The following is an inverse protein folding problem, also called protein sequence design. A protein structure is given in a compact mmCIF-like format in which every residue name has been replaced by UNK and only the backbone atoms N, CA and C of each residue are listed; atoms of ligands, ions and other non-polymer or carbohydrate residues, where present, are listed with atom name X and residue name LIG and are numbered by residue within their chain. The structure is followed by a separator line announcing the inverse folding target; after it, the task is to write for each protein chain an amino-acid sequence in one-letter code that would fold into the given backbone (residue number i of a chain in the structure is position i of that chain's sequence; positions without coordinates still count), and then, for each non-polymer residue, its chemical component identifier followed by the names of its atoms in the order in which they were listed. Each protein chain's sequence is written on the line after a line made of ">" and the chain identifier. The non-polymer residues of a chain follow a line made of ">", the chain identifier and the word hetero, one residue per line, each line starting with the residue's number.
data_IF_195406455088
#
_entry.id   IF_195406455088
#
_cell.length_a   1.000
_cell.length_b   1.000
_cell.length_c   1.000
_cell.angle_alpha   90.00
_cell.angle_beta   90.00
_cell.angle_gamma   90.00
#
_symmetry.space_group_name_H-M   'P 1'
#
loop_
_entity.id
_entity.type
_entity.pdbx_description
1 polymer ?
#
# COMPACT_ATOMS: atom_id res chain seq x y z
N UNK A 1 27.38 40.27 -9.95
CA UNK A 1 26.48 39.47 -10.82
C UNK A 1 25.34 39.30 -9.70
N UNK A 2 24.05 39.92 -10.05
CA UNK A 2 22.54 39.36 -9.34
C UNK A 2 22.35 38.11 -9.43
N UNK A 3 23.08 36.93 -9.98
CA UNK A 3 23.19 35.64 -10.00
C UNK A 3 24.71 35.18 -9.63
N UNK A 4 24.99 34.44 -8.70
CA UNK A 4 26.19 34.18 -8.76
C UNK A 4 25.92 32.08 -7.48
N UNK A 5 27.03 31.87 -7.58
CA UNK A 5 27.02 30.62 -6.77
C UNK A 5 26.75 30.70 -4.96
N UNK A 6 25.96 29.67 -4.53
CA UNK A 6 25.54 30.00 -3.49
C UNK A 6 26.70 30.59 -2.17
N UNK A 7 26.83 30.67 -1.01
CA UNK A 7 27.45 31.55 -0.23
C UNK A 7 28.52 31.04 0.05
N UNK A 8 28.64 29.53 0.23
CA UNK A 8 29.88 28.40 0.61
C UNK A 8 30.36 27.59 -0.29
N UNK A 9 30.15 28.31 -1.33
CA UNK A 9 30.06 27.57 -2.67
C UNK A 9 32.03 27.06 -2.61
N UNK A 10 33.06 28.03 -2.34
CA UNK A 10 34.41 27.56 -2.63
C UNK A 10 35.09 26.72 -1.45
N UNK A 11 34.02 26.57 -0.31
CA UNK A 11 34.17 24.93 0.84
C UNK A 11 33.73 24.11 0.06
N UNK A 12 32.95 24.11 -0.54
CA UNK A 12 32.11 23.03 -0.91
C UNK A 12 32.09 22.59 -2.63
N UNK A 13 33.37 23.23 -3.25
CA UNK A 13 33.20 23.27 -4.89
C UNK A 13 33.39 21.65 -5.40
N UNK A 14 34.68 21.09 -4.71
CA UNK A 14 34.81 19.53 -5.12
C UNK A 14 34.09 18.75 -5.25
N UNK A 15 33.28 19.00 -3.89
CA UNK A 15 32.17 17.98 -3.37
C UNK A 15 30.80 17.80 -4.51
N UNK A 16 30.40 19.34 -4.62
CA UNK A 16 29.39 19.70 -5.94
C UNK A 16 29.93 19.02 -6.90
N UNK A 17 31.25 19.63 -7.92
CA UNK A 17 31.66 18.60 -8.85
C UNK A 17 31.57 17.18 -8.91
N UNK A 18 32.16 16.93 -8.20
CA UNK A 18 32.19 15.55 -7.91
C UNK A 18 30.76 14.74 -8.31
N UNK A 19 29.53 15.18 -7.66
CA UNK A 19 28.16 14.70 -8.01
C UNK A 19 27.69 15.07 -9.25
N UNK A 20 28.45 16.89 -9.89
CA UNK A 20 27.74 16.50 -11.14
C UNK A 20 28.26 15.04 -12.05
N UNK A 21 29.69 15.39 -11.67
CA UNK A 21 30.16 13.82 -12.87
C UNK A 21 29.53 12.95 -12.37
N UNK A 22 29.40 12.31 -11.43
CA UNK A 22 28.63 10.80 -11.73
C UNK A 22 27.76 11.38 -11.72
N UNK A 23 26.33 12.05 -12.12
CA UNK A 23 25.36 12.56 -12.88
C UNK A 23 25.37 12.42 -14.48
N UNK A 24 26.84 13.09 -14.60
CA UNK A 24 27.46 12.77 -16.38
C UNK A 24 27.76 11.38 -16.47
N UNK A 25 28.25 10.62 -15.52
CA UNK A 25 28.78 9.62 -16.15
C UNK A 25 26.92 8.49 -16.23
N UNK A 26 26.27 8.96 -15.00
CA UNK A 26 24.80 8.24 -15.95
C UNK A 26 24.27 8.15 -16.64
N UNK A 27 23.73 9.61 -17.14
CA UNK A 27 23.67 10.13 -19.08
C UNK A 27 24.33 9.33 -19.84
N UNK A 28 25.82 8.80 -19.54
CA UNK A 28 26.26 8.52 -20.42
C UNK A 28 26.48 6.86 -20.69
N UNK A 29 25.72 6.13 -19.41
CA UNK A 29 25.26 4.91 -19.61
C UNK A 29 26.78 3.67 -18.56
N UNK A 30 27.87 5.15 -18.03
CA UNK A 30 28.81 3.84 -17.31
C UNK A 30 28.65 3.39 -16.49
N UNK A 31 29.15 2.50 -16.85
CA UNK A 31 29.53 0.81 -15.08
C UNK A 31 29.56 1.30 -14.11
N UNK A 32 30.95 2.13 -14.57
CA UNK A 32 31.72 2.32 -13.37
C UNK A 32 32.63 3.69 -13.46
N UNK A 33 33.59 4.02 -12.83
CA UNK A 33 34.60 5.28 -12.47
C UNK A 33 33.66 6.37 -11.87
N UNK A 34 32.50 6.11 -11.02
CA UNK A 34 31.91 7.37 -9.82
C UNK A 34 32.33 7.00 -9.18
N UNK A 35 32.20 8.31 -8.27
CA UNK A 35 33.30 8.85 -7.34
C UNK A 35 32.24 8.89 -6.51
N UNK A 36 33.15 7.89 -5.24
CA UNK A 36 32.84 7.84 -3.48
C UNK A 36 31.25 7.67 -2.99
N UNK A 37 30.72 6.39 -4.39
CA UNK A 37 29.93 5.88 -4.27
C UNK A 37 30.08 4.33 -3.45
N UNK A 38 28.98 4.49 -2.73
CA UNK A 38 29.12 2.41 -2.13
C UNK A 38 28.31 1.66 -3.04
N UNK A 39 27.42 2.32 -4.16
CA UNK A 39 26.46 1.55 -4.89
C UNK A 39 26.81 2.18 -6.31
N UNK A 40 27.17 1.08 -7.36
CA UNK A 40 26.74 2.24 -8.53
C UNK A 40 25.41 2.07 -8.95
N UNK A 41 25.05 3.10 -9.95
CA UNK A 41 23.65 2.89 -10.22
C UNK A 41 23.27 1.90 -11.39
N UNK A 42 22.47 1.43 -11.49
CA UNK A 42 21.96 0.53 -13.24
C UNK A 42 21.89 1.35 -14.01
N UNK A 43 22.77 1.45 -15.12
CA UNK A 43 23.58 1.80 -16.30
C UNK A 43 22.03 1.99 -17.37
N UNK A 44 22.46 3.55 -17.52
CA UNK A 44 21.02 3.70 -18.89
C UNK A 44 22.03 2.99 -19.99
N UNK A 45 21.07 2.25 -20.63
CA UNK A 45 20.57 1.09 -21.87
C UNK A 45 19.89 2.33 -22.61
N UNK A 46 21.24 3.06 -23.46
CA UNK A 46 20.47 3.78 -24.70
C UNK A 46 19.77 3.49 -25.46
N UNK A 47 19.99 2.02 -26.29
CA UNK A 47 18.78 1.18 -26.73
C UNK A 47 17.56 0.66 -26.64
N UNK A 48 17.33 1.09 -25.07
CA UNK A 48 16.34 0.69 -24.75
C UNK A 48 15.12 1.46 -24.88
N UNK A 49 15.47 2.80 -24.94
CA UNK A 49 14.93 4.45 -25.58
C UNK A 49 14.26 3.98 -26.76
N UNK A 50 12.62 4.26 -26.38
CA UNK A 50 12.03 4.44 -27.55
C UNK A 50 12.13 5.65 -28.12
N UNK A 51 12.74 6.73 -28.07
CA UNK A 51 13.25 7.95 -28.21
C UNK A 51 14.93 8.26 -28.01
N UNK A 52 15.19 7.77 -29.24
CA UNK A 52 16.90 7.70 -29.48
C UNK A 52 17.63 8.90 -28.69
N UNK A 53 17.56 9.98 -29.40
CA UNK A 53 17.28 11.78 -29.27
C UNK A 53 17.64 12.05 -27.52
N UNK A 54 16.63 11.44 -26.80
CA UNK A 54 16.52 11.72 -25.63
C UNK A 54 17.91 11.76 -24.68
N UNK A 55 19.14 10.37 -25.27
CA UNK A 55 20.13 10.44 -24.35
C UNK A 55 20.90 11.32 -25.16
N UNK A 56 20.91 11.89 -26.10
CA UNK A 56 21.88 12.88 -26.55
C UNK A 56 21.90 14.15 -25.85
N UNK A 57 20.53 14.45 -26.03
CA UNK A 57 20.31 15.84 -25.17
C UNK A 57 20.49 15.19 -23.43
N UNK A 58 19.94 14.32 -23.08
CA UNK A 58 20.67 13.96 -21.52
C UNK A 58 21.95 14.52 -21.47
N UNK A 59 22.81 13.24 -22.51
CA UNK A 59 24.41 13.69 -21.96
C UNK A 59 24.90 15.30 -22.18
N UNK A 60 24.16 16.01 -23.47
CA UNK A 60 24.34 17.49 -23.53
C UNK A 60 24.43 18.34 -22.41
N UNK A 61 22.85 17.92 -21.87
CA UNK A 61 22.76 18.85 -20.82
C UNK A 61 23.43 18.88 -19.19
N UNK A 62 23.78 17.17 -19.14
CA UNK A 62 25.19 17.34 -17.95
C UNK A 62 26.37 17.69 -18.88
N UNK A 63 27.12 17.40 -20.03
CA UNK A 63 28.26 18.32 -20.06
C UNK A 63 28.22 19.54 -19.79
N UNK A 64 27.34 20.34 -20.54
CA UNK A 64 27.55 21.79 -20.23
C UNK A 64 26.69 22.13 -18.28
N UNK A 65 26.16 21.51 -17.92
CA UNK A 65 25.99 21.57 -16.60
C UNK A 65 27.31 21.57 -15.60
N UNK A 66 28.25 20.77 -16.51
CA UNK A 66 30.01 20.96 -15.43
C UNK A 66 30.47 21.93 -16.35
N UNK A 67 30.54 21.93 -17.23
CA UNK A 67 31.50 23.13 -17.72
C UNK A 67 30.89 24.80 -17.34
N UNK A 68 29.87 24.38 -17.51
CA UNK A 68 29.22 26.07 -16.74
C UNK A 68 29.33 25.84 -15.24
N UNK A 69 29.28 25.01 -14.67
CA UNK A 69 29.52 24.85 -13.16
C UNK A 69 31.35 25.13 -13.04
N UNK A 70 31.69 24.45 -13.59
CA UNK A 70 33.16 24.71 -13.43
C UNK A 70 34.15 26.24 -13.60
N UNK A 71 33.26 27.10 -14.95
CA UNK A 71 33.39 28.35 -14.88
C UNK A 71 32.93 29.70 -13.87
N UNK A 72 31.77 29.15 -13.24
CA UNK A 72 30.66 30.16 -12.62
C UNK A 72 30.03 29.79 -11.54
N UNK A 73 30.42 28.38 -10.82
CA UNK A 73 30.19 27.79 -9.71
C UNK A 73 28.44 27.57 -9.87
N UNK A 74 27.74 26.70 -8.66
CA UNK A 74 26.57 26.41 -8.89
C UNK A 74 25.49 27.02 -7.88
N UNK A 75 24.44 27.68 -8.26
CA UNK A 75 23.65 28.63 -7.66
C UNK A 75 23.11 27.89 -6.47
N UNK A 76 22.82 26.58 -6.26
CA UNK A 76 21.79 25.88 -5.11
C UNK A 76 23.14 25.14 -4.57
N UNK A 77 22.68 25.03 -3.46
CA UNK A 77 23.72 24.09 -2.21
C UNK A 77 23.90 22.40 -2.70
N UNK A 78 22.43 22.13 -2.91
CA UNK A 78 21.73 20.99 -3.31
C UNK A 78 20.97 20.56 -4.56
N UNK A 79 21.49 19.76 -5.59
CA UNK A 79 21.34 19.14 -7.07
C UNK A 79 19.96 18.57 -6.84
N UNK A 80 19.40 17.68 -6.26
CA UNK A 80 18.81 16.76 -6.17
C UNK A 80 18.37 16.00 -4.46
N UNK A 81 17.16 15.47 -4.41
CA UNK A 81 16.88 15.42 -2.48
C UNK A 81 15.57 14.08 -2.87
N UNK A 82 15.68 13.10 -2.68
CA UNK A 82 14.84 12.36 -2.74
C UNK A 82 13.84 12.65 -1.34
N UNK A 83 13.00 13.10 -1.55
CA UNK A 83 12.04 13.56 -0.14
C UNK A 83 10.91 12.55 -0.31
N UNK A 84 10.62 12.49 1.74
CA UNK A 84 9.34 11.36 1.39
C UNK A 84 7.93 11.90 0.90
N UNK A 85 7.12 11.55 0.12
CA UNK A 85 6.30 11.90 -0.49
C UNK A 85 4.98 11.15 -0.59
N UNK A 86 4.59 10.98 1.10
CA UNK A 86 3.81 10.21 1.53
C UNK A 86 2.53 10.67 1.43
N UNK A 87 1.90 12.55 1.63
CA UNK A 87 0.56 13.03 1.17
C UNK A 87 0.32 13.09 -0.67
N UNK A 88 1.53 13.25 -1.25
CA UNK A 88 1.43 13.95 -2.61
C UNK A 88 1.01 12.20 -3.20
N UNK A 89 2.25 10.90 -3.19
CA UNK A 89 2.02 9.78 -3.43
C UNK A 89 0.52 8.95 -3.53
N UNK A 90 -0.42 9.48 -2.26
CA UNK A 90 -1.50 8.86 -2.15
C UNK A 90 -2.69 9.94 -2.92
N UNK A 91 -2.00 10.77 -3.35
CA UNK A 91 -2.94 11.81 -4.00
C UNK A 91 -3.01 11.33 -5.85
N UNK A 92 -1.34 10.87 -5.89
CA UNK A 92 -1.12 10.48 -7.39
C UNK A 92 -1.57 9.13 -7.83
N UNK A 93 -2.03 8.57 -6.59
CA UNK A 93 -2.32 6.96 -6.73
C UNK A 93 -1.38 6.17 -6.98
N UNK A 94 -0.01 6.32 -6.04
CA UNK A 94 1.20 6.10 -6.24
C UNK A 94 1.38 4.41 -5.33
N UNK A 95 1.40 2.92 -5.51
CA UNK A 95 1.32 2.17 -4.27
C UNK A 95 2.67 2.41 -3.56
N UNK A 96 3.99 3.07 -3.46
CA UNK A 96 4.79 3.48 -2.88
C UNK A 96 4.62 4.78 -2.07
N UNK A 97 5.20 5.25 -1.06
CA UNK A 97 5.57 7.00 -0.40
C UNK A 97 6.74 7.37 -1.24
N UNK A 98 7.62 6.87 -1.84
CA UNK A 98 8.75 7.36 -2.30
C UNK A 98 9.52 6.09 -2.85
N UNK A 99 10.52 6.28 -2.95
CA UNK A 99 11.96 4.98 -3.65
C UNK A 99 11.42 3.56 -2.70
N UNK A 100 11.29 3.69 -1.75
CA UNK A 100 11.19 2.25 -1.19
C UNK A 100 10.02 1.20 -1.77
N UNK A 101 10.67 0.47 -1.10
CA UNK A 101 9.69 -1.18 -2.01
C UNK A 101 8.33 -1.06 -1.23
N UNK A 102 7.14 -1.56 -1.91
CA UNK A 102 6.08 -1.50 -1.15
C UNK A 102 5.60 -2.19 0.31
N UNK A 103 5.29 -1.86 1.11
CA UNK A 103 5.33 -2.18 2.24
C UNK A 103 4.45 -3.57 2.74
N UNK A 104 3.29 -3.17 2.07
CA UNK A 104 2.14 -4.37 1.89
C UNK A 104 1.49 -4.25 1.08
N UNK A 105 1.25 -5.89 0.49
CA UNK A 105 0.64 -6.51 -0.13
C UNK A 105 -1.28 -5.47 -0.43
N UNK A 106 -1.74 -5.59 0.88
CA UNK A 106 -3.01 -4.82 1.31
C UNK A 106 -2.57 -4.01 2.17
N UNK A 107 -2.89 -2.14 1.82
CA UNK A 107 -2.77 -1.37 2.79
C UNK A 107 -4.34 -0.91 3.40
N UNK A 108 -3.88 0.05 4.25
CA UNK A 108 -5.66 0.75 4.99
C UNK A 108 -5.33 2.01 5.01
N UNK A 109 -6.28 2.83 4.72
CA UNK A 109 -6.19 4.19 4.07
C UNK A 109 -7.59 4.78 5.10
N UNK A 110 -6.84 5.60 6.11
CA UNK A 110 -7.79 6.17 6.66
C UNK A 110 -8.53 7.26 6.26
N UNK A 111 -9.44 7.41 6.32
CA UNK A 111 -10.54 8.35 5.37
C UNK A 111 -10.28 10.00 6.59
N UNK A 112 -10.68 11.30 5.60
CA UNK A 112 -10.56 12.10 6.54
C UNK A 112 -11.76 12.50 7.68
N UNK A 113 -12.92 11.74 6.64
CA UNK A 113 -14.46 11.41 7.74
C UNK A 113 -14.36 10.48 8.65
N UNK A 114 -13.32 9.88 8.95
CA UNK A 114 -13.35 8.43 9.81
C UNK A 114 -13.32 7.20 8.86
N UNK A 115 -13.03 5.87 9.66
CA UNK A 115 -13.19 4.95 9.02
C UNK A 115 -11.51 4.60 8.07
N UNK A 116 -12.03 3.65 7.48
CA UNK A 116 -10.73 3.20 6.60
C UNK A 116 -11.34 2.62 4.90
N UNK A 117 -9.99 2.15 4.53
CA UNK A 117 -10.89 1.45 3.04
C UNK A 117 -9.35 0.84 2.95
N UNK A 118 -9.07 -0.11 2.50
CA UNK A 118 -8.44 -1.26 2.08
C UNK A 118 -7.82 -1.19 0.41
N UNK A 119 -6.52 -1.02 0.15
CA UNK A 119 -5.64 -1.29 -1.00
C UNK A 119 -5.03 -2.11 -1.30
N UNK A 120 -5.10 -2.59 -2.50
CA UNK A 120 -4.02 -3.67 -2.79
C UNK A 120 -3.45 -3.10 -3.75
N UNK A 121 -1.88 -3.63 -3.71
CA UNK A 121 -1.15 -3.12 -4.61
C UNK A 121 -1.16 -3.16 -5.79
N UNK A 122 -1.23 -2.67 -6.94
CA UNK A 122 -1.78 -2.05 -8.12
C UNK A 122 -0.53 -3.55 -9.05
N UNK A 123 0.10 -4.04 -8.79
CA UNK A 123 1.23 -4.66 -9.34
C UNK A 123 0.94 -6.44 -9.39
N UNK A 124 -0.10 -6.48 -8.05
CA UNK A 124 -0.82 -7.61 -7.85
C UNK A 124 -1.49 -8.15 -9.16
N UNK A 125 -2.39 -7.37 -9.72
CA UNK A 125 -3.49 -8.08 -10.98
C UNK A 125 -2.52 -7.70 -11.95
N UNK A 126 -1.59 -7.25 -12.57
CA UNK A 126 -0.87 -6.84 -13.49
C UNK A 126 0.22 -8.23 -13.37
N UNK A 127 1.07 -8.82 -12.55
CA UNK A 127 1.68 -9.63 -12.48
C UNK A 127 0.56 -11.20 -12.40
N UNK A 128 -0.42 -11.19 -11.63
CA UNK A 128 -1.30 -12.45 -11.97
C UNK A 128 -1.82 -12.41 -14.18
N UNK A 129 -1.90 -11.46 -14.77
CA UNK A 129 -2.27 -10.95 -15.78
C UNK A 129 -1.21 -11.66 -16.61
N UNK A 130 0.35 -11.37 -16.57
CA UNK A 130 1.11 -11.56 -17.08
C UNK A 130 1.64 -13.71 -16.89
N UNK A 131 1.16 -13.85 -15.78
CA UNK A 131 1.49 -15.40 -15.11
C UNK A 131 0.44 -16.54 -15.83
N UNK A 132 -0.89 -15.29 -16.40
CA UNK A 132 -1.77 -16.29 -17.22
C UNK A 132 -2.68 -16.71 -16.41
N UNK A 133 -3.15 -15.40 -15.47
CA UNK A 133 -4.39 -16.11 -14.80
C UNK A 133 -5.79 -15.26 -15.36
N UNK A 134 -6.93 -16.09 -15.56
CA UNK A 134 -7.61 -15.23 -15.94
C UNK A 134 -8.67 -14.11 -14.74
N UNK A 135 -9.37 -12.74 -15.70
CA UNK A 135 -9.88 -11.55 -14.65
C UNK A 135 -11.00 -12.11 -13.61
N UNK A 136 -11.53 -13.34 -13.66
CA UNK A 136 -12.47 -13.97 -12.91
C UNK A 136 -11.54 -14.37 -11.89
N UNK A 137 -9.91 -16.07 -12.05
CA UNK A 137 -9.46 -15.95 -10.80
C UNK A 137 -8.73 -14.49 -10.59
N UNK A 138 -8.19 -13.65 -11.16
CA UNK A 138 -7.35 -12.54 -10.32
C UNK A 138 -8.53 -11.85 -9.47
N UNK A 139 -9.60 -11.63 -9.62
CA UNK A 139 -11.12 -11.04 -8.96
C UNK A 139 -10.91 -12.03 -8.12
N UNK A 140 -11.42 -13.18 -7.61
CA UNK A 140 -10.70 -14.01 -6.55
C UNK A 140 -9.92 -14.17 -5.54
N UNK A 141 -8.89 -13.95 -6.14
CA UNK A 141 -7.50 -13.67 -5.35
C UNK A 141 -7.31 -12.49 -5.20
N UNK A 142 -7.92 -11.16 -5.75
CA UNK A 142 -8.22 -10.11 -4.79
C UNK A 142 -8.79 -10.04 -3.84
N UNK A 143 -9.95 -10.54 -4.18
CA UNK A 143 -10.91 -10.74 -2.97
C UNK A 143 -10.72 -11.15 -1.74
N UNK A 144 -10.01 -12.07 -2.09
CA UNK A 144 -9.29 -12.92 -1.08
C UNK A 144 -8.00 -12.37 0.04
N UNK A 145 -7.58 -11.39 -0.57
CA UNK A 145 -6.33 -10.50 0.00
C UNK A 145 -7.12 -9.33 0.67
N UNK A 146 -8.29 -8.58 0.17
CA UNK A 146 -8.88 -7.35 0.51
C UNK A 146 -10.36 -8.10 1.36
N UNK A 147 -10.72 -8.86 0.74
CA UNK A 147 -12.12 -9.15 2.10
C UNK A 147 -13.20 -8.38 1.07
N UNK A 148 -14.09 -9.40 1.08
CA UNK A 148 -15.69 -9.35 0.95
C UNK A 148 -16.24 -8.10 1.18
N UNK A 149 -15.82 -7.42 2.59
CA UNK A 149 -16.56 -6.60 2.86
C UNK A 149 -17.89 -6.84 3.61
N UNK A 150 -18.45 -7.91 3.72
CA UNK A 150 -19.53 -8.38 3.91
C UNK A 150 -19.50 -10.34 4.57
N UNK A 151 -20.59 -10.56 5.03
CA UNK A 151 -20.74 -11.32 5.53
C UNK A 151 -21.82 -12.82 4.31
N UNK A 152 -21.71 -11.97 3.19
CA UNK A 152 -22.35 -12.56 2.29
C UNK A 152 -21.36 -14.04 1.76
N UNK A 153 -22.47 -15.08 1.65
CA UNK A 153 -21.11 -16.28 1.47
C UNK A 153 -20.01 -16.92 2.30
N UNK A 154 -19.69 -15.97 3.54
CA UNK A 154 -19.12 -16.15 4.27
C UNK A 154 -18.71 -17.77 5.50
N UNK A 155 -17.82 -18.41 5.28
CA UNK A 155 -18.00 -19.83 6.13
C UNK A 155 -18.51 -19.55 7.19
N UNK A 156 -19.37 -20.52 7.65
CA UNK A 156 -19.67 -20.18 8.99
C UNK A 156 -20.79 -19.45 9.26
N UNK A 157 -19.99 -18.24 9.50
CA UNK A 157 -20.88 -17.00 9.86
C UNK A 157 -21.39 -16.37 8.89
N UNK A 158 -22.53 -16.38 8.60
CA UNK A 158 -23.22 -15.83 7.04
C UNK A 158 -24.70 -15.58 7.61
N UNK A 159 -25.54 -15.01 6.59
CA UNK A 159 -26.61 -14.87 7.22
C UNK A 159 -27.72 -15.87 7.53
N UNK A 160 -27.44 -16.93 6.88
CA UNK A 160 -28.28 -17.85 7.26
C UNK A 160 -27.93 -18.81 8.58
N UNK A 161 -26.68 -18.85 9.28
CA UNK A 161 -26.73 -19.35 10.66
C UNK A 161 -26.89 -17.98 11.26
N UNK A 162 -26.76 -17.11 11.29
CA UNK A 162 -26.98 -16.11 11.95
C UNK A 162 -27.83 -16.06 11.99
N UNK A 163 -29.24 -15.86 11.00
CA UNK A 163 -30.79 -16.16 11.18
C UNK A 163 -30.96 -16.84 11.99
N UNK A 164 -30.32 -18.35 12.29
CA UNK A 164 -30.31 -19.50 12.90
C UNK A 164 -30.63 -19.34 14.34
N UNK A 165 -29.44 -18.16 14.66
CA UNK A 165 -29.40 -17.92 16.12
C UNK A 165 -30.03 -16.86 16.48
N UNK A 166 -31.07 -16.14 16.09
CA UNK A 166 -32.01 -14.88 16.42
C UNK A 166 -31.58 -13.72 15.65
N UNK A 167 -30.85 -13.42 14.82
CA UNK A 167 -30.38 -12.02 14.18
C UNK A 167 -31.56 -12.00 12.97
N UNK A 168 -32.06 -10.54 13.13
CA UNK A 168 -32.99 -10.57 12.40
C UNK A 168 -31.96 -9.74 11.01
N UNK A 169 -33.12 -9.25 9.62
CA UNK A 169 -32.53 -8.50 8.80
C UNK A 169 -31.93 -7.18 8.96
N UNK A 170 -32.34 -6.58 9.57
CA UNK A 170 -31.87 -5.05 10.22
C UNK A 170 -30.19 -5.33 10.62
N UNK A 171 -30.47 -6.17 11.93
CA UNK A 171 -28.97 -6.20 12.42
C UNK A 171 -28.07 -6.64 11.49
N UNK A 172 -28.62 -7.94 10.59
CA UNK A 172 -27.75 -8.30 9.44
C UNK A 172 -27.09 -7.27 8.82
N UNK A 173 -27.84 -6.71 7.72
CA UNK A 173 -27.59 -5.09 7.91
C UNK A 173 -26.66 -4.62 8.27
N UNK A 174 -27.05 -4.15 9.31
CA UNK A 174 -25.85 -3.02 10.32
C UNK A 174 -24.74 -3.65 10.52
N UNK A 175 -24.85 -4.84 10.53
CA UNK A 175 -23.22 -5.46 10.50
C UNK A 175 -22.50 -5.78 9.17
N UNK A 176 -23.04 -5.79 8.18
CA UNK A 176 -22.71 -5.65 6.79
C UNK A 176 -22.29 -4.21 6.50
N UNK A 177 -22.98 -3.12 6.69
CA UNK A 177 -23.02 -2.03 6.97
C UNK A 177 -21.30 -1.22 7.52
N UNK A 178 -21.08 -2.11 8.78
CA UNK A 178 -20.32 -1.35 9.42
C UNK A 178 -18.80 -2.28 9.13
N UNK A 179 -18.68 -3.61 8.47
CA UNK A 179 -17.97 -4.27 8.39
C UNK A 179 -17.03 -3.75 7.18
N UNK A 180 -17.69 -2.98 6.03
CA UNK A 180 -16.71 -2.31 4.79
C UNK A 180 -15.59 -1.83 5.68
N UNK A 181 -15.45 -1.54 6.74
CA UNK A 181 -14.39 -0.55 7.45
C UNK A 181 -13.56 -1.17 8.76
N UNK A 182 -14.11 -2.44 8.67
CA UNK A 182 -13.77 -3.12 9.71
C UNK A 182 -12.84 -3.98 9.35
N UNK A 183 -11.63 -3.93 10.84
CA UNK A 183 -10.04 -4.70 10.47
C UNK A 183 -10.18 -6.19 10.97
N UNK A 184 -11.59 -6.42 11.82
CA UNK A 184 -11.61 -7.89 12.37
C UNK A 184 -13.13 -7.47 12.14
N UNK A 185 -13.80 -8.86 11.71
CA UNK A 185 -15.52 -9.05 12.02
C UNK A 185 -15.72 -9.23 14.01
N UNK A 186 -14.86 -9.27 14.72
CA UNK A 186 -14.95 -9.25 16.01
C UNK A 186 -15.08 -7.99 16.56
N UNK A 187 -14.67 -7.00 16.10
CA UNK A 187 -15.06 -5.74 16.55
C UNK A 187 -16.30 -4.89 16.07
N UNK A 188 -17.09 -5.48 14.88
CA UNK A 188 -18.45 -5.27 14.44
C UNK A 188 -19.65 -5.87 15.07
N UNK A 189 -19.29 -7.14 15.84
CA UNK A 189 -20.48 -7.62 16.92
C UNK A 189 -20.42 -7.22 18.13
N UNK A 190 -20.90 -5.66 18.33
CA UNK A 190 -20.73 -5.04 19.74
C UNK A 190 -22.29 -4.63 19.83
N UNK A 191 -21.97 -4.05 21.30
CA UNK A 191 -23.65 -3.07 21.09
C UNK A 191 -23.93 -2.38 21.05
N UNK A 192 -22.91 -0.96 20.05
CA UNK A 192 -23.24 -0.38 19.74
C UNK A 192 -23.78 -0.33 18.20
N UNK A 193 -23.07 -1.22 17.71
CA UNK A 193 -23.84 -1.72 16.14
C UNK A 193 -24.98 -2.02 16.41
N UNK A 194 -25.05 -3.29 16.80
CA UNK A 194 -26.51 -4.36 17.10
C UNK A 194 -27.40 -3.85 18.24
N UNK A 195 -27.40 -3.07 18.54
CA UNK A 195 -27.89 -1.81 19.69
C UNK A 195 -27.98 -3.24 20.84
N UNK A 196 -27.95 -2.14 22.27
CA UNK A 196 -27.44 -2.99 23.26
C UNK A 196 -28.60 -3.81 24.10
N UNK A 197 -29.79 -2.48 24.13
CA UNK A 197 -31.31 -3.59 24.03
C UNK A 197 -31.81 -4.56 23.77
N UNK A 198 -31.18 -4.55 22.33
CA UNK A 198 -31.42 -5.91 21.36
C UNK A 198 -30.64 -7.02 22.03
N UNK A 199 -29.28 -7.04 22.05
CA UNK A 199 -28.16 -7.96 22.46
C UNK A 199 -28.58 -8.52 23.67
N UNK A 200 -29.02 -7.66 24.89
CA UNK A 200 -29.18 -8.18 26.08
C UNK A 200 -30.93 -8.98 26.27
N UNK A 201 -32.38 -8.33 25.59
CA UNK A 201 -33.39 -9.18 24.78
C UNK A 201 -33.16 -10.54 24.75
N UNK A 202 -32.45 -10.60 23.10
CA UNK A 202 -31.98 -11.87 22.54
C UNK A 202 -31.09 -12.77 22.81
N UNK A 203 -30.14 -12.49 23.66
CA UNK A 203 -28.95 -13.52 24.15
C UNK A 203 -28.88 -13.24 25.76
N UNK A 204 -29.35 -12.53 26.15
CA UNK A 204 -29.43 -12.20 27.25
C UNK A 204 -28.03 -11.86 28.02
N UNK A 205 -26.80 -11.47 27.46
CA UNK A 205 -25.83 -10.42 27.57
C UNK A 205 -26.14 -9.65 29.04
N UNK A 206 -25.53 -9.57 29.52
CA UNK A 206 -25.06 -8.58 30.83
C UNK A 206 -24.59 -7.25 30.56
N UNK A 207 -24.95 -6.57 31.67
CA UNK A 207 -24.12 -5.16 31.25
C UNK A 207 -22.35 -5.25 31.86
N UNK A 208 -22.19 -5.59 32.84
CA UNK A 208 -20.85 -5.84 32.63
C UNK A 208 -20.32 -7.01 31.64
N UNK A 209 -20.68 -7.73 30.92
CA UNK A 209 -20.24 -8.38 29.76
C UNK A 209 -20.01 -7.49 28.29
N UNK A 210 -21.18 -6.65 28.56
CA UNK A 210 -21.29 -5.48 27.61
C UNK A 210 -20.27 -4.43 27.43
N UNK A 211 -19.71 -4.04 28.93
CA UNK A 211 -18.58 -3.00 29.40
C UNK A 211 -17.35 -3.50 29.62
N UNK A 212 -16.99 -5.06 29.21
CA UNK A 212 -15.85 -5.81 29.64
C UNK A 212 -15.24 -5.12 27.89
N UNK A 213 -14.19 -4.84 27.91
CA UNK A 213 -12.92 -5.02 26.61
C UNK A 213 -12.53 -6.29 26.72
N UNK A 214 -12.39 -7.19 27.10
CA UNK A 214 -12.09 -8.60 26.61
C UNK A 214 -13.22 -9.19 26.47
N UNK A 215 -14.43 -8.97 26.40
CA UNK A 215 -15.31 -10.04 26.14
C UNK A 215 -16.18 -9.59 24.57
N UNK A 216 -16.00 -10.95 23.95
CA UNK A 216 -15.79 -11.47 22.31
C UNK A 216 -17.38 -11.97 22.50
N UNK A 217 -18.53 -10.92 21.01
CA UNK A 217 -19.66 -11.53 21.38
C UNK A 217 -20.01 -13.07 20.43
N UNK A 218 -19.34 -13.14 19.39
CA UNK A 218 -19.21 -14.61 18.33
C UNK A 218 -18.62 -15.94 19.14
N UNK A 219 -17.51 -16.09 19.75
CA UNK A 219 -17.79 -16.70 21.12
C UNK A 219 -18.53 -16.86 22.04
N UNK A 220 -19.40 -16.08 22.89
CA UNK A 220 -20.28 -16.41 23.45
C UNK A 220 -22.09 -16.76 23.06
N UNK A 221 -21.77 -16.36 21.37
CA UNK A 221 -22.93 -16.91 20.07
C UNK A 221 -22.69 -18.50 20.05
N UNK A 222 -21.36 -18.98 20.85
CA UNK A 222 -20.83 -20.36 20.67
C UNK A 222 -20.35 -20.56 18.64
N UNK A 223 -19.62 -19.74 18.50
CA UNK A 223 -19.01 -19.49 17.20
C UNK A 223 -17.59 -20.21 17.53
N UNK A 224 -17.14 -21.27 16.89
CA UNK A 224 -15.66 -21.45 17.04
C UNK A 224 -14.53 -20.98 16.66
N UNK A 225 -13.56 -20.90 17.25
CA UNK A 225 -12.40 -20.02 17.00
C UNK A 225 -11.77 -20.19 15.21
N UNK A 226 -12.00 -20.98 14.69
CA UNK A 226 -11.77 -21.89 13.51
C UNK A 226 -12.89 -21.13 12.45
N UNK A 227 -14.23 -20.93 12.99
CA UNK A 227 -15.36 -20.27 12.38
C UNK A 227 -15.20 -19.01 11.95
N UNK A 228 -14.87 -18.32 13.09
CA UNK A 228 -14.34 -16.78 13.21
C UNK A 228 -13.33 -16.64 12.31
N UNK A 229 -12.46 -17.62 12.25
CA UNK A 229 -11.48 -17.00 11.49
C UNK A 229 -11.53 -17.33 10.13
N UNK A 230 -11.98 -18.24 9.29
CA UNK A 230 -12.50 -18.35 8.33
C UNK A 230 -13.34 -17.47 7.65
N UNK A 231 -14.28 -16.95 8.27
CA UNK A 231 -15.35 -15.92 8.16
C UNK A 231 -14.97 -14.81 8.55
N UNK A 232 -13.76 -13.94 9.27
CA UNK A 232 -12.47 -12.90 9.27
C UNK A 232 -11.82 -12.82 7.78
N UNK A 233 -11.13 -14.00 7.32
CA UNK A 233 -10.36 -13.91 6.19
C UNK A 233 -11.35 -13.82 5.14
N UNK A 234 -12.83 -14.35 5.07
CA UNK A 234 -13.43 -13.84 3.90
C UNK A 234 -14.05 -12.30 3.98
N UNK A 235 -13.92 -12.16 5.00
CA UNK A 235 -14.64 -10.40 5.44
C UNK A 235 -13.78 -9.62 5.46
N UNK A 236 -12.89 -9.76 5.77
CA UNK A 236 -11.76 -9.09 6.64
C UNK A 236 -10.11 -9.03 5.46
N UNK A 237 -10.56 -10.12 4.61
CA UNK A 237 -9.19 -10.79 3.99
C UNK A 237 -7.87 -11.18 4.56
N UNK A 238 -7.15 -11.98 3.74
CA UNK A 238 -6.34 -12.39 4.52
C UNK A 238 -4.64 -11.44 4.30
N UNK A 239 -4.98 -10.48 3.64
CA UNK A 239 -3.51 -9.63 3.67
C UNK A 239 -2.65 -10.23 2.69
N UNK A 240 -2.72 -11.47 2.25
CA UNK A 240 -1.94 -11.64 1.11
C UNK A 240 -2.63 -13.26 -0.05
N UNK A 241 -1.91 -12.92 -0.55
CA UNK A 241 -2.24 -14.23 -1.32
C UNK A 241 -1.85 -15.32 -1.73
N UNK A 242 -0.96 -15.48 -0.44
CA UNK A 242 -0.35 -17.27 0.22
C UNK A 242 -1.90 -18.03 0.34
N UNK A 243 -2.24 -18.79 -0.32
CA UNK A 243 -3.02 -19.48 -0.03
C UNK A 243 -4.41 -19.08 -0.81
N UNK A 244 -4.33 -18.40 -1.24
CA UNK A 244 -5.45 -17.42 -2.37
C UNK A 244 -6.02 -18.51 -2.96
N UNK A 245 -7.88 -18.57 -3.55
CA UNK A 245 -8.17 -19.41 -4.47
C UNK A 245 -7.29 -19.27 -5.66
N UNK A 246 -7.36 -20.69 -6.48
CA UNK A 246 -6.52 -20.75 -8.01
C UNK A 246 -5.31 -20.41 -8.33
N UNK A 247 -4.67 -19.10 -6.67
CA UNK A 247 -2.91 -19.35 -7.05
C UNK A 247 -1.93 -20.56 -6.63
N UNK A 248 -0.98 -20.86 -7.80
CA UNK A 248 -0.90 -22.19 -8.17
C UNK A 248 0.61 -22.04 -6.61
N UNK A 249 0.65 -23.21 -5.84
CA UNK A 249 1.84 -23.00 -5.34
C UNK A 249 3.39 -22.88 -6.20
N UNK A 250 3.66 -22.63 -7.15
CA UNK A 250 4.80 -21.92 -7.99
C UNK A 250 4.74 -20.61 -7.94
N UNK A 251 3.87 -19.98 -7.73
CA UNK A 251 4.06 -18.39 -8.00
C UNK A 251 3.02 -17.79 -6.75
#
# INVERSE_FOLDING_TARGET
>A
AELGAFPDYDRNAQNMLRVMRNHRRAAYGDRDGYEKLAVNPVPLVASDLKQPELAAHAKAAWDRAIELGEEHGYRNAQATVIAPTGTIGLVMDCDTTGIEPDFALVKFKKLAGGGYFKIINRAVPEALRTLGYSESQIAEIEAYAVGHGNLNQAPAINPGSLKAKGFTDDKIAALNAALKSAFDIKFVFNQWTLGADWVKETFGFTDEQLNDFSFEMLPALGFSKKDIEAANIHVCGAMTLEGAPFLKDQH
#
